data_IF_169308007584
#
_entry.id   IF_169308007584
#
_cell.length_a   1.000
_cell.length_b   1.000
_cell.length_c   1.000
_cell.angle_alpha   90.00
_cell.angle_beta   90.00
_cell.angle_gamma   90.00
#
_symmetry.space_group_name_H-M   'P 1'
#
loop_
_entity.id
_entity.type
_entity.pdbx_description
1 polymer ?
#
# COMPACT_ATOMS: atom_id res chain seq x y z
N UNK A 1 12.71 -2.10 28.81
CA UNK A 1 11.67 -2.55 27.72
C UNK A 1 11.65 -1.51 26.23
N UNK A 2 12.46 -1.83 25.70
CA UNK A 2 12.43 -0.88 24.12
C UNK A 2 11.18 -1.07 23.40
N UNK A 3 10.32 -0.62 23.34
CA UNK A 3 8.93 -0.85 22.49
C UNK A 3 10.01 -0.37 21.16
N UNK A 4 10.40 -1.26 20.03
CA UNK A 4 10.26 -0.48 19.20
C UNK A 4 9.31 0.05 18.44
N UNK A 5 9.60 1.46 18.03
CA UNK A 5 8.84 2.37 17.57
C UNK A 5 9.24 2.55 16.22
N UNK A 6 8.67 1.48 15.28
CA UNK A 6 8.92 1.18 14.12
C UNK A 6 8.47 2.21 13.30
N UNK A 7 8.80 3.68 13.39
CA UNK A 7 8.62 4.58 12.13
C UNK A 7 8.85 4.52 11.13
N UNK A 8 8.12 3.26 10.56
CA UNK A 8 8.30 2.80 8.83
C UNK A 8 7.90 4.44 7.94
N UNK A 9 9.24 4.37 7.18
CA UNK A 9 9.17 5.77 6.14
C UNK A 9 8.41 5.19 4.99
N UNK A 10 6.74 5.45 4.63
CA UNK A 10 6.14 5.29 3.61
C UNK A 10 6.28 6.33 2.69
N UNK A 11 6.56 5.74 1.09
CA UNK A 11 6.99 6.83 0.41
C UNK A 11 6.29 6.65 -0.84
N UNK A 12 5.70 7.17 -1.47
CA UNK A 12 4.40 6.86 -2.65
C UNK A 12 4.69 7.47 -3.70
N UNK A 13 5.22 6.97 -4.78
CA UNK A 13 5.87 6.87 -6.15
C UNK A 13 4.94 6.70 -7.30
N UNK A 14 4.21 7.97 -7.89
CA UNK A 14 3.70 7.89 -9.06
C UNK A 14 4.20 7.07 -10.14
N UNK A 15 3.79 6.12 -11.21
CA UNK A 15 4.73 5.11 -11.93
C UNK A 15 3.44 4.94 -13.12
N UNK A 16 3.50 5.32 -14.03
CA UNK A 16 2.37 5.09 -15.76
C UNK A 16 1.55 4.72 -14.91
N UNK A 17 1.03 5.37 -14.21
CA UNK A 17 -0.57 5.63 -13.68
C UNK A 17 -0.97 5.15 -12.65
N UNK A 18 -0.03 4.27 -11.70
CA UNK A 18 0.05 3.51 -10.75
C UNK A 18 0.62 4.54 -9.35
N UNK A 19 -0.05 4.24 -8.56
CA UNK A 19 0.72 4.84 -6.89
C UNK A 19 1.55 3.43 -6.64
N UNK A 20 2.47 3.19 -6.45
CA UNK A 20 3.88 2.63 -5.81
C UNK A 20 3.39 2.66 -4.11
N UNK A 21 3.66 2.27 -3.72
CA UNK A 21 3.74 2.25 -2.27
C UNK A 21 4.59 1.33 -1.41
N UNK A 22 5.81 2.46 -1.37
CA UNK A 22 7.24 2.09 -0.46
C UNK A 22 7.19 2.09 1.28
N UNK A 23 8.01 1.33 1.45
CA UNK A 23 8.85 1.56 3.10
C UNK A 23 10.06 0.63 3.22
N UNK A 24 10.67 2.10 3.65
CA UNK A 24 12.55 1.86 3.78
C UNK A 24 12.34 2.07 2.37
N UNK A 25 12.36 2.55 1.25
CA UNK A 25 12.60 2.33 -0.16
C UNK A 25 12.16 1.22 -0.61
N UNK A 26 11.75 0.41 -0.16
CA UNK A 26 11.33 -1.29 -0.49
C UNK A 26 9.86 -1.06 -1.17
N UNK A 27 9.51 -1.76 -2.64
CA UNK A 27 7.81 -1.79 -2.64
C UNK A 27 7.47 -2.69 -2.03
N UNK A 28 6.37 -2.48 -1.22
CA UNK A 28 5.44 -3.74 -0.50
C UNK A 28 4.42 -3.49 -1.59
N UNK A 29 3.70 -2.96 -2.89
CA UNK A 29 2.49 -2.91 -3.22
C UNK A 29 2.52 -1.96 -4.00
N UNK A 30 1.01 -1.34 -4.60
CA UNK A 30 0.88 -0.41 -5.89
C UNK A 30 -0.88 -0.44 -5.96
N UNK A 31 -0.65 0.44 -6.06
CA UNK A 31 -2.47 0.93 -6.42
C UNK A 31 -2.98 1.21 -7.57
N UNK A 32 -3.60 0.44 -8.21
CA UNK A 32 -3.92 0.67 -9.63
C UNK A 32 -5.58 1.25 -9.85
N UNK A 33 -5.83 2.13 -10.79
CA UNK A 33 -7.23 3.06 -11.21
C UNK A 33 -7.54 1.07 -11.61
N UNK A 34 -9.39 1.40 -11.54
CA UNK A 34 -10.05 0.55 -12.13
C UNK A 34 -11.61 1.24 -12.25
N UNK A 35 -12.13 0.19 -13.30
CA UNK A 35 -13.55 0.76 -13.33
C UNK A 35 -14.57 1.23 -12.82
N UNK A 36 -14.44 1.20 -11.28
CA UNK A 36 -15.18 1.22 -10.12
C UNK A 36 -14.69 1.98 -8.85
N UNK A 37 -13.44 2.77 -9.16
CA UNK A 37 -12.19 3.02 -8.00
C UNK A 37 -11.01 2.74 -7.87
N UNK A 38 -10.48 2.12 -7.04
CA UNK A 38 -8.80 1.81 -6.70
C UNK A 38 -8.86 0.23 -6.16
N UNK A 39 -7.96 -0.49 -7.08
CA UNK A 39 -7.18 -1.84 -6.39
C UNK A 39 -6.08 -1.81 -5.96
N UNK A 40 -6.25 -2.13 -4.51
CA UNK A 40 -4.19 -2.24 -3.61
C UNK A 40 -3.81 -3.54 -3.70
N UNK A 41 -2.99 -3.69 -4.04
CA UNK A 41 -2.37 -4.49 -4.49
C UNK A 41 -1.50 -5.02 -3.18
N UNK A 42 -0.79 -5.76 -2.47
CA UNK A 42 0.26 -6.29 -1.33
C UNK A 42 1.33 -6.86 -2.38
N UNK A 43 2.25 -6.69 -2.60
CA UNK A 43 3.26 -7.46 -3.46
C UNK A 43 2.31 -7.90 -5.01
N UNK A 44 1.94 -9.41 -4.95
CA UNK A 44 1.11 -9.39 -6.08
C UNK A 44 -0.19 -9.73 -5.80
N UNK A 45 -0.64 -10.12 -4.43
CA UNK A 45 -1.95 -10.14 -4.17
C UNK A 45 -2.86 -9.11 -3.83
N UNK A 46 -4.22 -9.08 -4.65
CA UNK A 46 -4.88 -8.14 -4.28
C UNK A 46 -5.55 -7.67 -3.11
N UNK A 47 -5.38 -6.89 -2.33
CA UNK A 47 -5.50 -6.99 -0.70
C UNK A 47 -7.10 -5.88 -0.32
N UNK A 48 -7.29 -5.26 -1.48
CA UNK A 48 -9.10 -4.75 -2.48
C UNK A 48 -8.82 -4.38 -3.00
N UNK A 49 -9.96 -5.13 -3.76
CA UNK A 49 -10.46 -4.53 -4.92
C UNK A 49 -11.43 -3.89 -5.44
N UNK A 50 -11.95 -2.54 -4.45
CA UNK A 50 -13.16 -1.82 -4.75
C UNK A 50 -12.48 -0.50 -3.80
N UNK A 51 -11.77 -0.23 -3.66
CA UNK A 51 -11.47 1.24 -2.85
C UNK A 51 -12.48 1.88 -3.17
N UNK A 52 -12.83 3.29 -2.86
CA UNK A 52 -13.16 3.93 -2.89
C UNK A 52 -12.51 5.31 -3.32
N UNK A 53 -11.50 5.44 -2.21
CA UNK A 53 -10.57 6.23 -2.98
C UNK A 53 -9.42 5.55 -2.77
N UNK A 54 -7.99 6.07 -3.51
CA UNK A 54 -6.87 5.68 -3.42
C UNK A 54 -6.12 5.68 -2.05
N UNK A 55 -6.50 6.43 -0.97
CA UNK A 55 -5.56 6.73 0.21
C UNK A 55 -6.81 4.96 1.03
N UNK A 56 -7.53 4.78 1.16
CA UNK A 56 -7.93 3.56 1.32
C UNK A 56 -7.65 2.52 0.81
N UNK A 57 -6.96 2.40 -0.59
CA UNK A 57 -6.14 1.30 -1.10
C UNK A 57 -5.15 1.06 -0.47
N UNK A 58 -4.35 2.47 -0.07
CA UNK A 58 -3.24 2.46 0.67
C UNK A 58 -3.12 1.83 2.10
N UNK A 59 -4.38 1.96 2.49
CA UNK A 59 -4.08 1.99 4.05
C UNK A 59 -4.48 0.51 4.46
N UNK A 60 -5.14 -0.31 3.24
CA UNK A 60 -5.32 -1.63 3.18
C UNK A 60 -4.22 -2.56 2.82
N UNK A 61 -3.16 -1.82 2.31
CA UNK A 61 -1.83 -2.43 1.66
C UNK A 61 -1.09 -2.17 2.79
N UNK A 62 -1.38 -0.83 3.77
CA UNK A 62 -0.10 -0.81 5.31
C UNK A 62 -0.61 -1.74 6.17
N UNK A 63 -1.81 -1.92 6.20
CA UNK A 63 -2.60 -2.72 7.10
C UNK A 63 -2.13 -4.71 7.13
N UNK A 64 -1.89 -4.69 5.85
CA UNK A 64 -1.40 -5.98 5.39
C UNK A 64 -0.02 -6.31 5.37
N UNK A 65 0.72 -5.28 5.25
CA UNK A 65 1.79 -5.36 5.77
C UNK A 65 2.41 -5.24 7.40
N UNK A 66 1.55 -4.64 8.05
CA UNK A 66 1.62 -4.66 9.22
C UNK A 66 1.12 -6.05 10.19
N UNK A 67 0.28 -6.67 9.20
CA UNK A 67 -0.40 -7.73 9.95
C UNK A 67 0.72 -9.04 9.56
N UNK A 68 1.45 -8.86 9.06
CA UNK A 68 2.19 -9.58 7.82
C UNK A 68 3.81 -9.79 8.76
N UNK A 69 4.00 -8.96 9.27
CA UNK A 69 5.34 -8.19 9.41
C UNK A 69 5.53 -7.81 10.83
#
# INVERSE_FOLDING_TARGET
MRKKNQNFGVELVVVENQTQVLIDKKQIGYVAPADRGFVGYFGQQAVINQAKTQDEAIEAILASFKHRN
#
